data_IF_644593121686
#
_entry.id   IF_644593121686
#
_cell.length_a   1.000
_cell.length_b   1.000
_cell.length_c   1.000
_cell.angle_alpha   90.00
_cell.angle_beta   90.00
_cell.angle_gamma   90.00
#
_symmetry.space_group_name_H-M   'P 1'
#
loop_
_entity.id
_entity.type
_entity.pdbx_description
1 polymer ?
#
# COMPACT_ATOMS: atom_id res chain seq x y z
N UNK A 1 -14.50 -19.98 4.82
CA UNK A 1 -13.54 -21.15 4.66
C UNK A 1 -12.05 -19.53 4.53
N UNK A 2 -11.84 -19.50 5.49
CA UNK A 2 -10.61 -18.12 5.21
C UNK A 2 -9.63 -19.02 4.63
N UNK A 3 -9.29 -18.29 3.12
CA UNK A 3 -8.39 -19.02 2.10
C UNK A 3 -6.78 -18.13 3.29
N UNK A 4 -6.05 -18.40 4.09
CA UNK A 4 -4.59 -17.73 4.27
C UNK A 4 -4.22 -17.21 2.90
N UNK A 5 -4.39 -15.54 2.51
CA UNK A 5 -4.04 -15.34 1.49
C UNK A 5 -2.59 -14.17 2.40
N UNK A 6 -1.46 -15.56 1.85
CA UNK A 6 -0.13 -15.05 1.43
C UNK A 6 -0.03 -14.59 0.20
N UNK A 7 0.72 -13.49 -0.20
CA UNK A 7 0.37 -12.81 -1.26
C UNK A 7 2.06 -12.93 -1.60
N UNK A 8 1.73 -13.53 -2.52
CA UNK A 8 2.66 -13.96 -3.45
C UNK A 8 3.45 -12.24 -4.26
N UNK A 9 4.77 -12.62 -4.98
CA UNK A 9 5.60 -11.85 -6.08
C UNK A 9 4.58 -11.39 -6.96
N UNK A 10 3.14 -12.64 -7.61
CA UNK A 10 2.41 -12.03 -8.58
C UNK A 10 1.07 -11.27 -8.36
N UNK A 11 0.90 -11.09 -6.79
CA UNK A 11 0.07 -10.13 -6.17
C UNK A 11 1.18 -8.79 -6.31
N UNK A 12 1.83 -8.64 -5.87
CA UNK A 12 2.77 -7.78 -6.35
C UNK A 12 2.97 -6.69 -7.29
N UNK A 13 3.49 -7.54 -8.25
CA UNK A 13 3.20 -7.49 -9.83
C UNK A 13 2.19 -6.91 -10.22
N UNK A 14 0.72 -7.82 -9.97
CA UNK A 14 -0.37 -7.05 -10.54
C UNK A 14 -0.33 -5.59 -9.67
N UNK A 15 -0.39 -5.00 -8.53
CA UNK A 15 -0.88 -4.09 -7.61
C UNK A 15 0.01 -2.88 -8.31
N UNK A 16 1.86 -3.54 -8.52
CA UNK A 16 2.96 -2.08 -8.88
C UNK A 16 2.02 -2.22 -10.87
N UNK A 17 1.80 -2.96 -11.52
CA UNK A 17 1.03 -2.07 -12.65
C UNK A 17 0.04 -1.36 -12.85
N UNK A 18 -0.88 -2.03 -11.87
CA UNK A 18 -2.30 -1.31 -11.23
C UNK A 18 -2.25 0.28 -10.95
N UNK A 19 -1.13 0.42 -9.72
CA UNK A 19 -0.62 1.70 -9.41
C UNK A 19 1.18 2.10 -9.85
N UNK A 20 1.52 2.48 -10.72
CA UNK A 20 2.74 2.49 -11.38
C UNK A 20 3.80 3.52 -10.52
N UNK A 21 2.51 4.95 -9.78
CA UNK A 21 2.98 5.74 -8.98
C UNK A 21 3.20 5.39 -7.99
N UNK A 22 3.10 4.36 -7.57
CA UNK A 22 3.40 3.79 -5.65
C UNK A 22 4.51 3.14 -5.92
N UNK A 23 5.14 2.94 -4.78
CA UNK A 23 6.59 1.97 -4.37
C UNK A 23 5.46 1.41 -3.88
N UNK A 24 6.11 -0.05 -3.81
CA UNK A 24 5.31 -1.42 -3.03
C UNK A 24 6.82 -2.37 -3.10
N UNK A 25 6.61 -2.90 -1.77
CA UNK A 25 7.43 -4.38 -1.43
C UNK A 25 6.39 -5.39 -0.71
N UNK A 26 7.18 -6.74 -1.29
CA UNK A 26 6.28 -7.81 -0.51
C UNK A 26 7.64 -8.11 0.99
N UNK A 27 6.91 -7.39 2.01
CA UNK A 27 7.60 -8.68 3.52
C UNK A 27 7.18 -8.97 3.67
N UNK A 28 7.44 -10.21 4.13
CA UNK A 28 6.40 -11.57 5.16
C UNK A 28 5.29 -11.94 4.55
N UNK A 29 5.13 -12.26 3.29
CA UNK A 29 3.82 -11.99 2.97
C UNK A 29 2.39 -10.71 2.85
N UNK A 30 3.51 -9.71 3.40
CA UNK A 30 2.72 -8.48 3.27
C UNK A 30 2.81 -7.22 2.37
N UNK A 31 2.36 -6.84 1.92
CA UNK A 31 2.38 -5.83 0.76
C UNK A 31 2.77 -4.62 1.40
N UNK A 32 3.82 -3.57 1.45
CA UNK A 32 4.18 -2.53 1.93
C UNK A 32 4.64 -1.56 1.18
N UNK A 33 3.15 -0.53 1.23
CA UNK A 33 3.14 0.41 0.19
C UNK A 33 3.81 1.90 0.87
N UNK A 34 4.82 2.01 0.02
CA UNK A 34 5.44 3.26 0.11
C UNK A 34 4.79 4.51 -1.05
N UNK A 35 3.51 5.03 -0.61
CA UNK A 35 3.15 6.53 -1.27
C UNK A 35 4.61 7.35 -1.45
N UNK A 36 4.67 7.76 -3.07
CA UNK A 36 5.17 9.04 -3.14
C UNK A 36 5.55 10.18 -2.02
N UNK A 37 6.67 10.29 -1.57
CA UNK A 37 6.49 11.55 -0.53
C UNK A 37 5.61 13.13 -0.91
N UNK A 38 4.76 12.84 -1.89
CA UNK A 38 3.54 14.29 -2.03
C UNK A 38 2.71 14.00 -1.87
N UNK A 39 1.64 12.98 -0.70
CA UNK A 39 0.59 13.17 -0.35
C UNK A 39 1.15 13.23 0.66
N UNK A 40 1.24 14.89 0.79
CA UNK A 40 0.66 15.09 2.46
C UNK A 40 -1.16 14.89 2.78
N UNK A 41 -1.12 14.08 3.87
CA UNK A 41 -2.02 13.95 4.13
C UNK A 41 -2.42 14.84 4.61
N UNK A 42 -3.39 15.59 4.28
CA UNK A 42 -4.11 16.76 5.00
C UNK A 42 -4.93 16.15 6.33
N UNK A 43 -4.32 15.68 6.56
CA UNK A 43 -4.72 14.95 7.97
C UNK A 43 -5.06 16.26 9.03
N UNK A 44 -7.15 16.53 8.00
CA UNK A 44 -7.58 17.95 8.87
C UNK A 44 -7.40 17.54 10.34
N UNK A 45 -6.41 18.73 10.82
CA UNK A 45 -6.08 18.78 12.52
C UNK A 45 -7.97 19.89 12.49
N UNK A 46 -9.49 19.15 13.03
CA UNK A 46 -10.12 19.76 13.35
C UNK A 46 -9.72 20.31 14.51
N UNK A 47 -9.35 21.29 14.88
CA UNK A 47 -8.85 21.78 16.15
C UNK A 47 -10.46 22.21 16.66
N UNK A 48 -11.11 20.88 17.50
CA UNK A 48 -12.18 21.56 18.43
C UNK A 48 -11.99 22.02 19.17
N UNK A 49 -12.33 23.53 20.05
CA UNK A 49 -11.61 23.91 21.30
C UNK A 49 -11.38 25.47 21.06
#
# INVERSE_FOLDING_TARGET
MATLTTLTRKDLEKLQAEHPDYRMELVDNSIIIMSPSGYQSDEVALEVG
#
